data_IF_881270795911
#
_entry.id   IF_881270795911
#
_cell.length_a   1.000
_cell.length_b   1.000
_cell.length_c   1.000
_cell.angle_alpha   90.00
_cell.angle_beta   90.00
_cell.angle_gamma   90.00
#
_symmetry.space_group_name_H-M   'P 1'
#
loop_
_entity.id
_entity.type
_entity.pdbx_description
1 polymer ?
#
# COMPACT_ATOMS: atom_id res chain seq x y z
N UNK A 1 -3.35 0.92 -34.21
CA UNK A 1 -3.40 -0.61 -33.86
C UNK A 1 -3.60 -0.26 -32.21
N UNK A 2 -4.68 -1.06 -31.80
CA UNK A 2 -5.11 -0.62 -29.64
C UNK A 2 -4.49 -1.87 -29.09
N UNK A 3 -4.06 -1.60 -28.20
CA UNK A 3 -3.44 -2.32 -27.00
C UNK A 3 -4.45 -2.28 -25.82
N UNK A 4 -4.49 -4.01 -25.38
CA UNK A 4 -5.78 -4.18 -24.81
C UNK A 4 -4.58 -4.73 -23.57
N UNK A 5 -4.54 -4.31 -21.76
CA UNK A 5 -3.76 -4.39 -20.89
C UNK A 5 -4.68 -4.78 -19.60
N UNK A 6 -4.48 -6.07 -19.36
CA UNK A 6 -5.45 -6.27 -17.92
C UNK A 6 -4.83 -6.47 -16.39
N UNK A 7 -5.21 -5.56 -15.44
CA UNK A 7 -4.75 -5.69 -14.20
C UNK A 7 -5.52 -6.39 -13.57
N UNK A 8 -5.05 -7.14 -12.96
CA UNK A 8 -5.49 -8.49 -12.02
C UNK A 8 -5.21 -7.87 -10.27
N UNK A 9 -6.32 -7.45 -9.99
CA UNK A 9 -6.01 -6.99 -8.50
C UNK A 9 -6.50 -7.97 -7.39
N UNK A 10 -6.32 -7.69 -6.08
CA UNK A 10 -7.27 -8.61 -4.87
C UNK A 10 -7.34 -7.63 -4.02
N UNK A 11 -8.73 -7.26 -3.35
CA UNK A 11 -8.69 -6.47 -2.45
C UNK A 11 -8.53 -5.04 -2.54
N UNK A 12 -8.71 -4.55 -3.52
CA UNK A 12 -8.77 -2.78 -4.22
C UNK A 12 -8.75 -2.07 -3.16
N UNK A 13 -9.66 -2.43 -2.13
CA UNK A 13 -10.23 -1.47 -0.94
C UNK A 13 -8.52 -0.47 0.04
N UNK A 14 -7.91 -1.23 -0.48
CA UNK A 14 -6.69 -0.60 0.46
C UNK A 14 -6.53 1.01 -0.76
N UNK A 15 -5.94 2.17 0.19
CA UNK A 15 -5.76 3.27 -0.75
C UNK A 15 -4.31 3.20 -1.44
N UNK A 16 -3.28 2.42 -1.00
CA UNK A 16 -2.23 2.29 -1.96
C UNK A 16 -2.42 1.74 -3.34
N UNK A 17 -3.49 1.03 -3.34
CA UNK A 17 -4.16 -0.03 -4.45
C UNK A 17 -4.70 0.77 -5.46
N UNK A 18 -6.00 1.85 -4.20
CA UNK A 18 -6.31 2.77 -5.54
C UNK A 18 -5.54 3.86 -6.27
N UNK A 19 -4.60 4.37 -5.46
CA UNK A 19 -3.72 5.50 -5.89
C UNK A 19 -2.89 4.87 -7.07
N UNK A 20 -2.23 3.38 -6.92
CA UNK A 20 -1.61 3.11 -8.19
C UNK A 20 -2.53 3.04 -9.47
N UNK A 21 -3.73 2.70 -9.65
CA UNK A 21 -4.93 2.50 -10.72
C UNK A 21 -5.06 4.12 -10.77
N UNK A 22 -5.16 4.95 -10.22
CA UNK A 22 -4.94 6.19 -10.32
C UNK A 22 -3.75 7.07 -11.46
N UNK A 23 -2.67 6.51 -11.21
CA UNK A 23 -1.17 6.09 -12.11
C UNK A 23 -1.23 5.82 -13.23
N UNK A 24 -2.08 4.41 -13.31
CA UNK A 24 -2.23 3.82 -14.57
C UNK A 24 -3.13 4.60 -15.16
N UNK A 25 -4.38 4.79 -14.73
CA UNK A 25 -5.04 5.85 -15.66
C UNK A 25 -4.41 6.94 -16.44
N UNK A 26 -3.13 8.24 -15.02
CA UNK A 26 -3.15 8.76 -16.15
C UNK A 26 -1.59 8.65 -16.99
N UNK A 27 -1.17 7.33 -17.21
CA UNK A 27 -0.47 7.16 -18.34
C UNK A 27 -1.35 6.69 -19.68
N UNK A 28 -2.64 6.13 -19.62
CA UNK A 28 -3.53 5.52 -20.58
C UNK A 28 -4.08 6.60 -21.22
N UNK A 29 -4.20 7.94 -20.25
CA UNK A 29 -4.84 9.01 -20.68
C UNK A 29 -3.82 9.59 -21.45
N UNK A 30 -2.49 9.83 -21.54
CA UNK A 30 -1.82 9.68 -22.27
C UNK A 30 -1.70 9.50 -23.74
N UNK A 31 -1.67 8.06 -23.87
CA UNK A 31 -1.60 7.68 -25.02
C UNK A 31 -3.34 6.61 -25.28
N UNK A 32 -4.00 7.29 -26.22
CA UNK A 32 -5.14 7.15 -26.87
C UNK A 32 -5.39 5.57 -27.88
N UNK A 33 -4.77 5.21 -27.97
CA UNK A 33 -3.88 4.03 -28.45
C UNK A 33 -4.08 2.48 -27.30
N UNK A 34 -4.04 2.85 -26.15
CA UNK A 34 -3.87 1.79 -25.14
C UNK A 34 -5.59 1.60 -24.20
N UNK A 35 -5.70 0.55 -23.80
CA UNK A 35 -7.16 0.46 -23.58
C UNK A 35 -6.51 -0.48 -22.00
N UNK A 36 -7.16 -0.71 -20.87
CA UNK A 36 -6.82 -0.99 -19.49
C UNK A 36 -8.34 -1.32 -18.94
N UNK A 37 -8.47 -2.85 -18.75
CA UNK A 37 -9.53 -3.53 -18.24
C UNK A 37 -8.97 -3.60 -16.31
N UNK A 38 -9.72 -3.08 -15.70
CA UNK A 38 -8.81 -3.47 -14.35
C UNK A 38 -10.19 -4.55 -13.58
N UNK A 39 -9.80 -5.61 -12.89
CA UNK A 39 -9.79 -7.19 -12.98
C UNK A 39 -9.96 -7.47 -11.53
N UNK A 40 -10.70 -6.93 -10.55
CA UNK A 40 -10.73 -7.22 -8.88
C UNK A 40 -11.74 -8.36 -8.61
N UNK A 41 -10.89 -9.13 -7.39
CA UNK A 41 -11.18 -10.16 -6.86
C UNK A 41 -11.27 -9.79 -5.44
N UNK A 42 -12.87 -9.68 -4.81
CA UNK A 42 -12.73 -9.10 -3.09
C UNK A 42 -13.19 -10.52 -2.17
N UNK A 43 -12.22 -10.60 -0.88
CA UNK A 43 -12.80 -12.02 -0.59
C UNK A 43 -12.29 -11.52 1.09
N UNK A 44 -12.59 -10.08 1.60
CA UNK A 44 -12.52 -9.56 2.76
C UNK A 44 -13.51 -9.67 3.89
N UNK A 45 -12.81 -10.17 4.80
CA UNK A 45 -14.04 -10.70 6.08
C UNK A 45 -14.80 -11.84 5.86
N UNK A 46 -14.33 -12.74 4.63
CA UNK A 46 -15.07 -13.66 4.29
C UNK A 46 -14.17 -15.13 4.65
N UNK A 47 -15.13 -16.73 5.12
CA UNK A 47 -14.47 -17.71 5.87
C UNK A 47 -13.69 -18.20 4.21
N UNK A 48 -12.27 -18.95 5.01
CA UNK A 48 -11.27 -19.31 3.83
C UNK A 48 -11.83 -20.23 3.09
N UNK A 49 -13.13 -20.86 2.84
CA UNK A 49 -13.38 -21.39 1.52
C UNK A 49 -14.00 -20.29 0.36
N UNK A 50 -14.39 -19.02 0.88
CA UNK A 50 -14.73 -17.88 -0.13
C UNK A 50 -13.95 -17.69 -0.36
N UNK A 51 -12.75 -17.23 0.47
CA UNK A 51 -11.09 -16.61 0.27
C UNK A 51 -10.59 -17.28 -0.88
N UNK A 52 -10.54 -18.56 -1.32
CA UNK A 52 -10.42 -19.32 -1.84
C UNK A 52 -11.19 -19.15 -3.17
N UNK A 53 -12.73 -19.16 -3.26
CA UNK A 53 -13.58 -18.81 -4.24
C UNK A 53 -13.09 -17.90 -5.34
N UNK A 54 -12.92 -16.84 -4.15
CA UNK A 54 -12.66 -15.26 -4.82
C UNK A 54 -10.93 -15.23 -5.41
N UNK A 55 -10.39 -16.24 -5.06
CA UNK A 55 -8.95 -16.05 -5.94
C UNK A 55 -9.40 -16.76 -7.55
N UNK A 56 -10.19 -17.81 -7.45
CA UNK A 56 -10.56 -18.15 -8.75
C UNK A 56 -10.90 -17.51 -9.90
N UNK A 57 -11.42 -16.17 -8.98
CA UNK A 57 -12.07 -15.61 -9.96
C UNK A 57 -11.01 -14.51 -10.79
N UNK A 58 -10.15 -14.83 -10.24
CA UNK A 58 -8.30 -13.57 -10.87
C UNK A 58 -7.78 -14.75 -12.06
N UNK A 59 -8.48 -16.31 -12.48
CA UNK A 59 -8.48 -17.16 -13.32
C UNK A 59 -9.58 -17.34 -14.15
N UNK A 60 -10.64 -16.25 -13.95
CA UNK A 60 -11.54 -16.44 -15.45
C UNK A 60 -11.14 -15.97 -16.72
N UNK A 61 -10.53 -14.43 -16.64
CA UNK A 61 -10.14 -13.92 -18.16
C UNK A 61 -9.33 -14.68 -18.68
N UNK A 62 -10.25 -14.86 -19.94
CA UNK A 62 -9.17 -15.21 -21.28
C UNK A 62 -7.88 -14.34 -21.53
N UNK A 63 -6.83 -14.48 -21.02
CA UNK A 63 -5.10 -13.57 -21.27
C UNK A 63 -5.01 -13.40 -22.88
N UNK A 64 -5.59 -14.74 -23.64
CA UNK A 64 -5.44 -14.59 -25.07
C UNK A 64 -5.72 -13.28 -25.66
N UNK A 65 -6.75 -12.31 -24.98
CA UNK A 65 -7.30 -11.72 -25.56
C UNK A 65 -6.37 -10.10 -25.67
N UNK A 66 -5.61 -10.07 -24.38
CA UNK A 66 -4.76 -9.46 -23.89
C UNK A 66 -3.41 -9.19 -24.19
N UNK A 67 -2.73 -7.83 -24.48
CA UNK A 67 -1.12 -7.91 -25.10
C UNK A 67 -0.64 -7.43 -24.02
N UNK A 68 -0.56 -7.57 -22.73
CA UNK A 68 0.00 -7.77 -21.47
C UNK A 68 -0.77 -7.55 -19.94
N UNK A 69 -0.32 -8.24 -19.35
CA UNK A 69 -0.90 -8.25 -17.86
C UNK A 69 -0.49 -7.31 -16.91
N UNK A 70 -0.82 -6.68 -16.15
CA UNK A 70 -0.52 -6.06 -14.27
C UNK A 70 -0.99 -7.32 -13.76
N UNK A 71 -0.57 -7.19 -12.40
CA UNK A 71 -0.17 -8.20 -11.58
C UNK A 71 -0.49 -6.90 -9.99
N UNK A 72 -1.48 -6.04 -9.48
CA UNK A 72 -1.17 -5.74 -8.19
C UNK A 72 -1.36 -6.52 -7.13
N UNK A 73 -0.44 -7.37 -6.71
CA UNK A 73 -0.48 -8.09 -5.71
C UNK A 73 -0.64 -7.63 -3.90
N UNK A 74 -1.21 -8.23 -3.27
CA UNK A 74 -1.22 -7.89 -1.66
C UNK A 74 -0.69 -9.22 -1.27
N UNK A 75 -0.41 -9.19 0.20
CA UNK A 75 -0.52 -10.29 1.17
C UNK A 75 -1.48 -11.46 1.23
N UNK A 76 -2.77 -11.06 0.79
CA UNK A 76 -3.36 -11.92 0.87
C UNK A 76 -3.68 -12.58 -0.23
N UNK A 77 -3.34 -12.50 -1.45
CA UNK A 77 -3.13 -12.93 -2.61
C UNK A 77 -1.71 -14.07 -2.61
N UNK A 78 -2.09 -15.17 -2.59
CA UNK A 78 -0.79 -16.11 -2.45
C UNK A 78 0.21 -15.91 -3.35
N UNK A 79 1.81 -16.06 -3.40
CA UNK A 79 2.33 -15.94 -4.41
C UNK A 79 2.02 -17.16 -5.35
N UNK A 80 1.54 -18.34 -5.37
CA UNK A 80 1.67 -19.37 -6.03
C UNK A 80 0.60 -19.05 -7.01
N UNK A 81 -0.43 -18.62 -6.92
CA UNK A 81 -1.71 -18.09 -7.42
C UNK A 81 -1.43 -17.38 -8.56
N UNK A 82 -0.53 -16.25 -8.07
CA UNK A 82 0.13 -15.21 -8.99
C UNK A 82 0.91 -15.69 -9.59
N UNK A 83 1.63 -16.40 -9.53
CA UNK A 83 2.59 -17.29 -10.44
C UNK A 83 2.51 -18.26 -11.44
N UNK A 84 0.83 -18.74 -11.33
CA UNK A 84 0.17 -19.50 -12.10
C UNK A 84 -0.41 -18.31 -13.35
N UNK A 85 -1.09 -17.61 -12.88
CA UNK A 85 -1.14 -16.42 -13.92
C UNK A 85 0.31 -15.73 -14.78
N UNK A 86 1.02 -15.72 -14.50
CA UNK A 86 2.87 -15.54 -14.92
C UNK A 86 2.81 -16.24 -16.06
N UNK A 87 2.93 -17.65 -15.59
CA UNK A 87 3.23 -19.22 -16.25
C UNK A 87 2.38 -19.38 -17.31
N UNK A 88 1.10 -18.86 -16.98
CA UNK A 88 -0.24 -18.95 -18.19
C UNK A 88 -0.26 -17.60 -19.26
N UNK A 89 0.50 -16.56 -18.91
CA UNK A 89 0.77 -15.41 -19.68
C UNK A 89 2.16 -15.74 -20.32
N UNK A 90 3.22 -16.38 -19.90
CA UNK A 90 4.50 -16.64 -20.43
C UNK A 90 4.11 -17.75 -21.55
N UNK A 91 3.09 -18.83 -21.72
CA UNK A 91 2.84 -20.17 -22.27
C UNK A 91 2.16 -19.40 -23.76
N UNK A 92 1.44 -17.71 -23.15
CA UNK A 92 0.82 -16.76 -24.59
C UNK A 92 2.07 -15.85 -25.13
N UNK A 93 2.82 -16.22 -24.24
CA UNK A 93 4.09 -14.85 -24.97
C UNK A 93 3.84 -13.63 -24.51
N UNK A 94 2.82 -13.27 -23.66
CA UNK A 94 2.31 -12.76 -23.20
C UNK A 94 3.05 -11.62 -22.03
N UNK A 95 3.48 -10.50 -21.94
CA UNK A 95 4.69 -9.90 -21.04
C UNK A 95 4.06 -9.39 -19.79
N UNK A 96 4.44 -9.99 -18.57
CA UNK A 96 4.12 -9.31 -17.60
C UNK A 96 4.69 -8.55 -16.65
N UNK A 97 4.04 -7.79 -15.77
CA UNK A 97 4.38 -7.03 -14.68
C UNK A 97 3.79 -6.89 -13.57
N UNK A 98 4.75 -7.21 -12.52
CA UNK A 98 4.21 -7.16 -11.26
C UNK A 98 4.39 -5.89 -10.30
N UNK A 99 3.81 -5.88 -9.13
CA UNK A 99 3.50 -4.82 -8.39
C UNK A 99 4.01 -5.10 -6.88
N UNK A 100 5.23 -4.67 -6.71
CA UNK A 100 5.72 -4.81 -5.35
C UNK A 100 5.88 -6.46 -4.80
N UNK A 101 5.77 -7.34 -6.10
CA UNK A 101 6.01 -8.82 -5.64
C UNK A 101 6.66 -9.68 -6.53
N UNK A 102 7.84 -10.08 -6.17
CA UNK A 102 8.76 -10.52 -7.33
C UNK A 102 8.15 -11.76 -7.27
N UNK A 103 7.87 -12.15 -9.51
CA UNK A 103 7.29 -12.98 -9.58
C UNK A 103 8.40 -13.74 -11.00
N UNK A 104 8.66 -15.28 -10.90
CA UNK A 104 9.37 -15.43 -11.88
C UNK A 104 9.09 -14.82 -13.20
N UNK A 105 10.19 -14.83 -14.35
CA UNK A 105 9.66 -13.83 -16.13
C UNK A 105 8.49 -12.76 -15.72
N UNK A 106 8.39 -11.94 -14.26
CA UNK A 106 7.63 -10.85 -14.38
C UNK A 106 8.82 -9.39 -14.06
N UNK A 107 8.70 -8.31 -14.51
CA UNK A 107 9.23 -7.16 -14.32
C UNK A 107 8.37 -6.96 -13.08
N UNK A 108 9.15 -6.50 -11.86
CA UNK A 108 9.23 -5.79 -10.72
C UNK A 108 8.92 -4.54 -10.72
N UNK A 109 7.83 -3.49 -10.30
CA UNK A 109 7.98 -2.38 -9.97
C UNK A 109 7.56 -2.21 -8.66
N UNK A 110 8.60 -1.52 -7.84
CA UNK A 110 8.20 -1.13 -6.89
C UNK A 110 9.08 -0.36 -6.05
N UNK A 111 9.31 0.12 -4.70
CA UNK A 111 10.28 0.88 -3.78
C UNK A 111 11.31 0.28 -3.39
N UNK A 112 12.54 0.89 -3.66
CA UNK A 112 13.60 0.68 -2.85
C UNK A 112 13.47 0.35 -1.15
N UNK A 113 13.25 -0.08 -0.77
CA UNK A 113 12.71 0.01 0.40
C UNK A 113 14.37 0.08 1.73
N UNK A 114 15.35 -0.66 0.63
CA UNK A 114 16.66 -0.80 1.60
C UNK A 114 16.83 0.27 1.59
N UNK A 115 17.39 1.23 0.93
CA UNK A 115 17.82 2.29 0.57
C UNK A 115 17.23 3.60 1.36
N UNK A 116 15.50 3.36 1.46
CA UNK A 116 14.82 4.39 2.25
C UNK A 116 14.87 4.11 3.19
N UNK A 117 14.82 2.71 3.98
CA UNK A 117 15.38 2.87 5.33
C UNK A 117 17.01 3.49 5.90
N UNK A 118 17.46 3.48 5.18
CA UNK A 118 19.13 3.73 5.19
C UNK A 118 18.77 4.90 5.63
N UNK A 119 18.34 5.86 4.23
CA UNK A 119 18.41 7.10 4.38
C UNK A 119 17.34 8.05 5.43
N UNK A 120 16.23 7.14 5.66
CA UNK A 120 15.64 7.44 7.04
C UNK A 120 16.43 7.08 8.51
N UNK A 121 17.36 6.22 8.21
CA UNK A 121 17.84 6.41 9.52
C UNK A 121 19.47 7.33 10.09
N UNK A 122 19.65 7.29 8.46
CA UNK A 122 20.95 8.27 8.31
C UNK A 122 20.54 9.69 9.00
N UNK A 123 19.03 10.46 8.48
CA UNK A 123 18.56 11.49 9.10
C UNK A 123 18.69 11.69 10.44
N UNK A 124 17.92 10.59 10.96
CA UNK A 124 17.86 10.27 12.25
C UNK A 124 19.25 10.11 13.33
N UNK A 125 19.97 10.43 12.86
CA UNK A 125 21.33 9.77 13.17
C UNK A 125 22.31 11.30 13.15
N UNK A 126 22.00 11.74 11.90
CA UNK A 126 22.79 13.17 11.81
C UNK A 126 21.95 14.12 11.99
N UNK A 127 20.91 14.49 12.02
CA UNK A 127 20.35 15.59 12.46
C UNK A 127 19.25 15.65 13.29
N UNK A 128 18.92 14.27 13.73
CA UNK A 128 17.96 14.36 15.33
C UNK A 128 18.76 13.62 16.36
N UNK A 129 20.47 13.88 16.21
CA UNK A 129 21.35 12.96 17.05
C UNK A 129 20.72 11.62 17.84
N UNK A 130 19.24 10.48 17.39
CA UNK A 130 19.03 9.60 17.48
C UNK A 130 20.53 8.75 17.85
N UNK A 131 20.89 7.84 18.77
CA UNK A 131 21.59 6.84 19.48
C UNK A 131 20.68 5.65 19.60
N UNK A 132 19.54 5.46 20.00
CA UNK A 132 19.11 4.72 20.86
C UNK A 132 18.09 4.35 20.12
N UNK A 133 17.36 2.82 19.43
CA UNK A 133 16.25 2.56 18.71
C UNK A 133 15.63 1.60 19.01
N UNK A 134 14.21 1.55 18.34
CA UNK A 134 13.20 0.14 18.89
C UNK A 134 12.46 0.14 17.37
N UNK A 135 12.61 -1.11 16.60
CA UNK A 135 11.79 -0.83 15.65
C UNK A 135 11.18 -2.01 15.27
N UNK A 136 9.97 -1.26 15.62
CA UNK A 136 8.48 -1.89 15.16
C UNK A 136 8.42 -2.75 13.40
N UNK A 137 8.89 -4.10 13.48
CA UNK A 137 8.20 -4.80 12.41
C UNK A 137 6.99 -4.90 11.79
N UNK A 138 6.84 -5.35 10.68
CA UNK A 138 5.62 -5.79 9.71
C UNK A 138 5.71 -7.07 9.52
N UNK A 139 4.91 -7.57 9.01
CA UNK A 139 4.38 -9.32 8.57
C UNK A 139 5.87 -9.88 8.18
N UNK A 140 6.25 -10.90 9.07
CA UNK A 140 7.27 -11.49 8.86
C UNK A 140 7.41 -12.16 7.71
N UNK A 141 6.47 -12.65 6.71
CA UNK A 141 6.78 -13.02 5.88
C UNK A 141 6.29 -12.38 4.45
N UNK A 142 6.26 -10.69 5.00
CA UNK A 142 6.78 -9.77 4.20
C UNK A 142 7.70 -9.74 3.83
N UNK A 143 8.29 -9.50 2.05
CA UNK A 143 9.87 -9.43 1.78
C UNK A 143 10.00 -7.76 1.65
N UNK A 144 8.77 -7.00 1.50
CA UNK A 144 9.21 -5.71 1.73
C UNK A 144 9.62 -5.53 3.95
N UNK A 145 8.67 -6.32 4.81
CA UNK A 145 9.25 -5.88 5.89
C UNK A 145 10.62 -6.54 6.27
N UNK A 146 10.86 -7.60 5.91
CA UNK A 146 12.05 -8.38 5.95
C UNK A 146 12.83 -7.50 5.57
N UNK A 147 13.11 -6.76 4.20
CA UNK A 147 13.99 -5.84 3.71
C UNK A 147 14.45 -4.27 4.51
N UNK A 148 12.95 -3.90 4.92
CA UNK A 148 13.11 -2.81 5.62
C UNK A 148 13.91 -2.80 7.23
N UNK A 149 13.69 -4.30 7.58
CA UNK A 149 14.22 -4.49 8.72
C UNK A 149 15.68 -4.74 8.82
N UNK A 150 16.18 -5.52 7.46
CA UNK A 150 17.30 -5.95 7.38
C UNK A 150 18.42 -4.49 7.43
N UNK A 151 17.87 -3.29 6.26
CA UNK A 151 18.23 -1.94 6.13
C UNK A 151 18.55 -1.31 7.74
N UNK A 152 17.66 -1.42 8.39
CA UNK A 152 17.10 -0.95 9.87
C UNK A 152 19.02 -1.36 10.40
N UNK A 153 18.76 -2.87 10.35
CA UNK A 153 20.21 -3.03 11.26
C UNK A 153 21.18 -2.80 11.27
N UNK A 154 21.72 -2.75 9.83
CA UNK A 154 22.74 -2.33 8.93
C UNK A 154 22.76 -1.19 9.01
N UNK A 155 21.75 -0.04 9.04
CA UNK A 155 21.77 1.40 9.77
C UNK A 155 22.37 1.48 11.11
N UNK A 156 22.15 0.22 12.17
CA UNK A 156 21.88 0.63 13.36
C UNK A 156 23.74 0.21 13.54
N UNK A 157 24.19 -0.87 13.13
CA UNK A 157 25.74 -1.09 12.83
C UNK A 157 26.80 -0.18 12.08
N UNK A 158 26.09 0.76 11.29
CA UNK A 158 26.69 1.16 10.18
C UNK A 158 27.08 2.70 11.28
N UNK A 159 25.87 3.17 11.47
CA UNK A 159 25.95 4.49 12.62
C UNK A 159 26.02 4.17 14.26
N UNK A 160 26.48 2.80 14.53
CA UNK A 160 26.63 2.84 16.16
C UNK A 160 25.39 3.32 16.57
N UNK A 161 24.33 3.07 16.28
CA UNK A 161 22.62 3.21 17.30
C UNK A 161 22.61 2.31 17.89
N UNK A 162 22.28 2.51 18.89
CA UNK A 162 21.92 1.20 19.95
C UNK A 162 20.83 0.79 19.83
N UNK A 163 20.48 -0.79 19.18
CA UNK A 163 19.46 -1.54 18.90
C UNK A 163 18.75 -1.87 20.36
N UNK A 164 17.49 -1.37 20.65
CA UNK A 164 16.99 -1.78 22.28
C UNK A 164 15.92 -3.25 21.87
N UNK A 165 15.99 -3.38 20.55
CA UNK A 165 14.92 -4.48 19.93
C UNK A 165 14.24 -4.51 18.77
N UNK A 166 13.50 -5.42 18.39
CA UNK A 166 12.68 -5.59 16.71
C UNK A 166 11.79 -6.32 17.34
N UNK A 167 10.48 -5.70 17.60
CA UNK A 167 9.44 -6.31 18.16
C UNK A 167 8.07 -6.03 16.92
N UNK A 168 7.09 -6.91 16.61
CA UNK A 168 5.74 -7.33 16.06
C UNK A 168 6.14 -8.29 15.02
N UNK A 169 4.76 -8.23 14.61
CA UNK A 169 4.13 -8.94 13.40
C UNK A 169 3.29 -9.04 12.33
N UNK A 170 2.69 -7.74 12.56
CA UNK A 170 1.65 -6.97 12.00
C UNK A 170 1.68 -5.55 11.33
N UNK A 171 1.00 -5.37 10.78
CA UNK A 171 1.21 -3.88 9.91
C UNK A 171 -0.08 -3.09 10.42
N UNK A 172 -1.05 -3.29 11.23
CA UNK A 172 -1.78 -2.80 11.73
C UNK A 172 -2.10 -1.83 12.97
N UNK A 173 -2.83 -0.71 13.22
CA UNK A 173 -2.19 0.49 14.74
C UNK A 173 -2.28 -0.34 15.68
N UNK A 174 -3.44 -1.64 16.19
CA UNK A 174 -3.29 -2.74 17.08
C UNK A 174 -2.07 -3.35 17.22
N UNK A 175 -1.34 -3.67 16.30
CA UNK A 175 -0.05 -4.42 16.42
C UNK A 175 0.85 -3.01 17.29
N UNK A 176 0.90 -1.88 16.56
CA UNK A 176 2.01 -0.87 16.83
C UNK A 176 1.64 -0.50 18.32
N UNK A 177 -0.19 -0.60 18.91
CA UNK A 177 -0.33 -0.25 20.17
C UNK A 177 0.02 -1.14 20.88
N UNK A 178 -0.31 -2.62 20.81
CA UNK A 178 0.09 -3.55 21.66
C UNK A 178 1.62 -3.97 22.00
N UNK A 179 2.81 -3.76 20.63
CA UNK A 179 4.12 -3.90 21.09
C UNK A 179 4.99 -2.61 22.12
N UNK A 180 4.28 -1.45 21.55
CA UNK A 180 4.84 -0.18 22.45
C UNK A 180 4.68 -0.41 23.27
N UNK A 181 3.07 -1.14 24.37
CA UNK A 181 2.52 -1.49 25.55
C UNK A 181 3.76 -2.36 26.13
N UNK A 182 3.89 -3.56 25.30
CA UNK A 182 4.13 -4.59 25.85
C UNK A 182 5.71 -4.05 26.26
N UNK A 183 6.54 -3.38 25.31
CA UNK A 183 8.05 -2.95 25.53
C UNK A 183 8.04 -1.54 26.57
N UNK A 184 6.99 -1.08 26.85
CA UNK A 184 6.91 0.03 28.49
C UNK A 184 6.86 -0.66 29.52
N UNK A 185 6.15 -1.68 29.76
CA UNK A 185 5.83 -2.61 30.46
C UNK A 185 7.34 -3.55 31.22
N UNK A 186 7.76 -3.73 29.94
CA UNK A 186 9.14 -4.46 30.14
C UNK A 186 10.59 -3.61 31.22
N UNK A 187 9.93 -2.55 31.29
CA UNK A 187 11.24 -1.91 32.48
C UNK A 187 11.76 -1.17 31.84
N UNK A 188 11.83 -1.26 30.30
CA UNK A 188 13.33 -0.95 29.08
C UNK A 188 13.26 0.41 29.37
N UNK A 189 14.18 1.03 28.70
CA UNK A 189 15.14 2.31 28.90
C UNK A 189 13.80 3.03 27.55
N UNK A 190 13.51 3.99 27.82
CA UNK A 190 12.78 4.87 26.91
C UNK A 190 13.78 4.82 25.25
N UNK A 191 14.00 4.59 24.24
CA UNK A 191 14.34 5.00 23.09
C UNK A 191 14.40 6.77 22.17
N UNK A 192 15.45 6.82 21.96
CA UNK A 192 15.38 7.92 21.26
C UNK A 192 14.08 8.58 20.01
N UNK A 193 13.87 6.87 19.37
CA UNK A 193 12.89 6.73 18.70
C UNK A 193 12.82 5.81 18.67
N UNK A 194 10.81 5.43 17.96
CA UNK A 194 10.50 3.89 17.03
C UNK A 194 10.12 4.36 16.11
N UNK A 195 11.55 3.35 15.15
CA UNK A 195 11.40 3.30 13.75
C UNK A 195 10.57 2.15 13.57
N UNK A 196 9.19 2.63 12.78
CA UNK A 196 8.23 2.18 12.74
C UNK A 196 8.33 1.44 11.29
N UNK A 197 7.75 0.22 11.21
CA UNK A 197 7.86 -0.28 9.30
C UNK A 197 6.91 -0.02 8.54
N UNK A 198 5.47 0.41 8.93
CA UNK A 198 5.02 1.23 8.34
C UNK A 198 3.86 2.58 9.08
N UNK A 199 2.84 3.07 8.89
CA UNK A 199 2.32 4.38 9.37
C UNK A 199 1.34 3.76 10.32
N UNK A 200 0.56 2.91 10.33
CA UNK A 200 -0.26 2.14 11.30
C UNK A 200 0.36 2.32 12.44
N UNK A 201 1.58 0.83 12.79
CA UNK A 201 2.34 0.77 13.30
C UNK A 201 3.35 2.13 13.96
N UNK A 202 3.28 3.14 13.16
CA UNK A 202 4.17 4.70 14.29
C UNK A 202 2.17 5.04 15.08
N UNK A 203 1.51 4.79 14.22
CA UNK A 203 0.18 5.42 15.16
C UNK A 203 -0.21 4.82 16.29
N UNK A 204 -0.11 3.45 15.61
CA UNK A 204 -0.31 2.33 17.38
C UNK A 204 1.01 3.01 18.49
N UNK A 205 2.00 3.35 18.29
CA UNK A 205 2.74 3.73 18.90
C UNK A 205 2.81 5.23 19.49
N UNK A 206 2.40 6.08 18.69
CA UNK A 206 1.82 7.38 19.55
C UNK A 206 0.81 7.38 20.38
N UNK A 207 -0.60 6.12 19.99
CA UNK A 207 -1.65 5.88 21.06
C UNK A 207 -1.09 5.95 22.12
N UNK A 208 -0.14 4.72 21.97
CA UNK A 208 0.49 3.93 23.03
C UNK A 208 0.94 4.75 24.19
N UNK A 209 1.77 5.42 23.73
CA UNK A 209 2.53 6.37 24.33
C UNK A 209 1.52 7.99 24.71
N UNK A 210 0.80 8.17 24.51
CA UNK A 210 -0.10 9.49 24.91
C UNK A 210 -0.87 8.50 26.18
N UNK A 211 -1.29 7.20 26.08
CA UNK A 211 -1.95 6.70 27.39
C UNK A 211 -0.85 6.57 28.38
N UNK A 212 0.39 6.68 27.95
CA UNK A 212 1.47 6.72 29.21
C UNK A 212 2.08 8.25 29.43
N UNK A 213 1.46 8.73 28.99
CA UNK A 213 1.49 10.60 29.11
C UNK A 213 3.18 10.97 28.63
N UNK A 214 3.52 9.99 27.64
CA UNK A 214 5.20 10.48 26.76
C UNK A 214 4.64 10.66 25.75
N UNK A 215 5.29 12.14 25.61
CA UNK A 215 4.99 13.08 24.21
C UNK A 215 5.89 12.82 23.24
N UNK A 216 5.15 12.45 22.18
CA UNK A 216 6.31 13.14 20.97
C UNK A 216 5.81 13.98 19.84
N UNK A 217 6.92 14.93 19.90
CA UNK A 217 8.48 14.27 19.84
C UNK A 217 8.98 14.40 20.94
N UNK A 218 8.87 15.57 22.27
CA UNK A 218 9.76 15.86 23.14
C UNK A 218 10.34 14.94 24.04
N UNK A 219 9.37 13.62 24.01
CA UNK A 219 10.03 12.65 25.10
C UNK A 219 10.80 11.51 23.72
N UNK A 220 10.09 11.51 22.98
CA UNK A 220 10.70 10.26 21.96
C UNK A 220 9.85 10.76 20.92
N UNK A 221 10.60 10.26 19.42
CA UNK A 221 10.72 10.41 18.14
C UNK A 221 9.92 9.25 17.55
N UNK A 222 9.18 8.97 16.46
CA UNK A 222 8.69 8.26 16.04
C UNK A 222 8.69 8.57 14.24
N UNK A 223 8.88 7.34 13.62
CA UNK A 223 8.57 7.40 12.25
C UNK A 223 8.30 6.24 11.54
N UNK A 224 7.47 6.59 10.81
CA UNK A 224 6.47 5.83 10.08
C UNK A 224 6.98 5.22 8.52
N UNK A 225 6.25 5.04 7.64
CA UNK A 225 6.69 4.55 5.85
C UNK A 225 5.47 4.23 5.61
N UNK A 226 5.56 4.52 4.56
CA UNK A 226 4.01 4.54 3.23
C UNK A 226 3.46 5.96 2.78
N UNK A 227 3.32 6.75 3.80
CA UNK A 227 3.27 8.35 3.44
C UNK A 227 1.50 8.08 3.78
N UNK A 228 0.80 7.54 4.34
CA UNK A 228 -0.73 7.16 3.69
C UNK A 228 -1.36 8.68 4.85
N UNK A 229 -2.92 8.29 4.52
CA UNK A 229 -3.53 9.39 5.14
C UNK A 229 -3.60 9.55 6.04
N UNK A 230 -3.19 8.52 6.83
CA UNK A 230 -2.95 8.16 8.04
C UNK A 230 -1.52 9.26 8.93
N UNK A 231 -0.51 9.04 8.22
CA UNK A 231 0.18 9.60 8.45
C UNK A 231 0.38 10.89 8.51
N UNK A 232 -0.90 11.98 7.75
CA UNK A 232 -0.88 13.58 8.24
C UNK A 232 -1.96 13.85 9.10
N UNK A 233 -3.19 12.85 8.74
CA UNK A 233 -4.61 13.25 8.96
C UNK A 233 -4.66 13.36 10.68
N UNK A 234 -3.53 13.11 11.46
CA UNK A 234 -3.62 13.50 12.88
C UNK A 234 -2.20 13.98 13.30
N UNK A 235 -2.37 14.74 14.42
CA UNK A 235 -1.39 15.25 15.53
C UNK A 235 -1.02 14.15 16.65
N UNK A 236 0.39 14.11 16.79
CA UNK A 236 1.31 14.85 15.73
C UNK A 236 1.44 13.70 14.29
N UNK A 237 1.61 14.71 12.97
CA UNK A 237 2.10 14.04 12.00
C UNK A 237 3.25 13.36 12.13
N UNK A 238 3.14 12.13 11.45
CA UNK A 238 4.19 11.14 10.93
C UNK A 238 5.02 11.22 10.12
N UNK A 239 6.63 11.63 10.01
CA UNK A 239 7.66 11.74 9.58
C UNK A 239 7.89 9.93 8.49
N UNK A 240 7.58 10.01 7.71
CA UNK A 240 6.96 8.78 7.03
C UNK A 240 8.02 8.73 5.63
N UNK A 241 8.22 7.41 4.69
CA UNK A 241 8.67 7.55 3.54
C UNK A 241 7.45 7.31 2.62
N UNK A 242 7.36 8.42 1.72
CA UNK A 242 6.54 8.49 0.18
C UNK A 242 6.94 7.87 -0.49
N UNK A 243 6.40 6.60 -1.27
CA UNK A 243 6.70 5.31 -1.88
C UNK A 243 6.42 6.25 -3.17
N UNK A 244 5.23 7.52 -3.41
CA UNK A 244 5.03 7.53 -4.54
C UNK A 244 3.90 6.75 -5.33
N UNK A 245 3.03 6.34 -4.70
CA UNK A 245 1.74 4.92 -5.00
C UNK A 245 1.48 4.76 -6.81
N UNK A 246 1.38 6.38 -7.08
CA UNK A 246 0.61 6.75 -8.27
C UNK A 246 1.91 6.68 -9.51
N UNK A 247 3.20 7.36 -8.89
CA UNK A 247 4.26 6.92 -10.09
C UNK A 247 4.63 5.68 -10.01
N UNK A 248 4.48 4.64 -9.17
CA UNK A 248 4.04 3.16 -9.07
C UNK A 248 3.11 2.40 -10.34
N UNK A 249 2.14 2.90 -10.11
CA UNK A 249 1.59 2.54 -10.99
C UNK A 249 1.60 3.12 -12.33
N UNK A 250 1.73 3.90 -12.68
CA UNK A 250 2.17 5.04 -13.71
C UNK A 250 3.40 3.86 -14.57
N UNK A 251 4.38 4.33 -13.75
CA UNK A 251 5.57 3.25 -14.06
C UNK A 251 5.18 1.51 -14.77
N UNK A 252 4.32 1.13 -13.78
CA UNK A 252 4.20 -0.02 -14.37
C UNK A 252 3.34 -0.57 -15.56
N UNK A 253 2.38 0.75 -15.96
CA UNK A 253 1.90 0.39 -17.59
C UNK A 253 2.89 0.86 -18.90
N UNK A 254 3.78 1.86 -17.96
CA UNK A 254 4.72 2.36 -18.87
C UNK A 254 5.73 0.93 -19.29
N UNK A 255 6.17 0.64 -17.91
CA UNK A 255 7.07 -0.46 -18.39
C UNK A 255 6.31 -1.74 -19.07
N UNK A 256 5.03 -2.08 -18.89
CA UNK A 256 4.43 -3.12 -19.77
C UNK A 256 4.46 -2.90 -21.20
N UNK A 257 3.85 -1.65 -21.27
CA UNK A 257 4.05 -1.03 -22.70
C UNK A 257 5.64 -1.03 -23.75
N UNK A 258 6.50 -0.55 -23.01
CA UNK A 258 7.51 -0.99 -23.25
C UNK A 258 8.25 -2.25 -23.76
N UNK A 259 7.89 -3.33 -23.08
CA UNK A 259 7.98 -4.69 -23.41
C UNK A 259 7.04 -4.75 -24.59
N UNK A 260 5.94 -4.86 -24.39
CA UNK A 260 4.94 -4.74 -25.49
C UNK A 260 5.48 -4.22 -27.10
N UNK A 261 6.18 -3.07 -26.83
CA UNK A 261 7.13 -2.17 -27.77
C UNK A 261 8.32 -3.11 -28.40
N UNK A 262 8.80 -4.18 -27.31
CA UNK A 262 10.08 -4.77 -27.82
C UNK A 262 11.36 -4.20 -27.46
N UNK A 263 10.91 -3.31 -26.49
CA UNK A 263 12.07 -2.10 -25.71
C UNK A 263 12.67 -3.03 -24.69
N UNK A 264 14.07 -2.95 -24.03
CA UNK A 264 14.31 -3.92 -23.06
C UNK A 264 14.16 -3.55 -21.65
N UNK A 265 13.31 -3.91 -20.36
CA UNK A 265 12.78 -3.52 -19.11
C UNK A 265 13.77 -4.20 -18.30
N UNK A 266 14.08 -3.73 -17.48
CA UNK A 266 15.40 -4.28 -16.20
C UNK A 266 14.23 -5.18 -15.64
N UNK A 267 14.37 -6.41 -14.77
CA UNK A 267 13.59 -6.91 -14.01
C UNK A 267 13.22 -6.47 -12.70
N UNK A 268 13.74 -5.46 -12.41
CA UNK A 268 13.03 -4.63 -11.15
C UNK A 268 13.27 -3.34 -11.67
N UNK A 269 12.52 -2.24 -11.23
CA UNK A 269 12.09 -1.00 -11.64
C UNK A 269 12.00 -0.42 -10.54
N UNK A 270 12.20 0.52 -9.85
CA UNK A 270 12.11 1.25 -9.04
C UNK A 270 11.76 2.67 -8.81
N UNK A 271 10.24 3.08 -8.09
CA UNK A 271 9.87 4.00 -8.58
C UNK A 271 10.78 5.03 -7.22
N UNK A 272 10.93 6.44 -7.67
CA UNK A 272 11.57 7.30 -6.87
C UNK A 272 10.98 7.32 -5.44
N UNK A 273 11.34 7.49 -4.30
CA UNK A 273 10.72 7.80 -2.82
C UNK A 273 11.09 9.15 -2.29
N UNK A 274 10.05 9.22 -1.52
CA UNK A 274 10.88 10.79 -0.39
C UNK A 274 10.58 10.47 0.62
N UNK A 275 11.25 11.02 1.75
CA UNK A 275 11.44 11.16 3.06
C UNK A 275 10.64 12.45 3.23
N UNK A 276 9.03 12.50 3.59
CA UNK A 276 8.77 13.32 4.62
C UNK A 276 8.79 13.58 6.02
N UNK A 277 9.39 14.74 5.99
CA UNK A 277 9.67 15.48 7.45
C UNK A 277 8.79 15.71 8.40
N UNK A 278 8.33 15.04 9.52
CA UNK A 278 7.22 15.60 10.07
C UNK A 278 7.43 16.13 11.57
N UNK A 279 6.10 16.24 12.51
CA UNK A 279 6.26 16.97 13.72
C UNK A 279 6.47 15.49 14.61
N UNK A 280 6.49 14.16 14.06
CA UNK A 280 6.34 13.46 15.40
C UNK A 280 8.24 12.98 15.26
N UNK A 281 8.79 13.50 14.52
CA UNK A 281 10.20 13.68 14.64
C UNK A 281 10.86 14.89 14.36
N UNK A 282 10.14 16.05 15.33
CA UNK A 282 10.57 17.34 15.63
C UNK A 282 10.65 18.20 14.67
N UNK A 283 10.04 17.82 13.55
CA UNK A 283 10.52 19.28 12.50
C UNK A 283 8.82 19.93 12.39
N UNK A 284 8.81 21.15 12.45
CA UNK A 284 7.90 22.09 12.39
C UNK A 284 7.33 22.19 10.77
N UNK A 285 5.68 21.57 10.68
CA UNK A 285 5.47 22.03 9.17
C UNK A 285 4.84 23.72 9.18
N UNK A 286 5.15 24.50 8.54
CA UNK A 286 4.80 25.55 8.40
C UNK A 286 3.19 25.76 7.90
N UNK A 287 2.64 24.88 8.65
CA UNK A 287 0.87 24.47 8.07
C UNK A 287 0.29 24.73 9.55
N UNK A 288 -0.71 25.88 9.59
CA UNK A 288 -1.43 26.17 10.75
C UNK A 288 -2.17 24.98 11.02
N UNK A 289 -3.04 25.20 12.48
CA UNK A 289 -3.69 23.86 13.13
C UNK A 289 -5.16 23.78 11.89
N UNK A 290 -5.53 25.28 11.06
CA UNK A 290 -6.85 25.35 10.78
C UNK A 290 -6.53 24.22 9.55
N UNK A 291 -5.72 24.54 8.58
CA UNK A 291 -5.50 23.88 7.68
C UNK A 291 -5.22 22.18 7.55
N UNK A 292 -5.10 22.18 8.70
CA UNK A 292 -4.91 20.40 9.27
C UNK A 292 -6.50 20.26 9.87
N UNK A 293 -7.65 21.03 10.20
CA UNK A 293 -8.61 20.72 10.87
C UNK A 293 -9.43 20.70 9.21
N UNK A 294 -9.11 21.44 8.40
CA UNK A 294 -10.00 21.29 7.24
C UNK A 294 -9.63 20.19 6.38
N UNK A 295 -8.51 19.21 6.37
CA UNK A 295 -8.04 18.53 5.80
C UNK A 295 -8.97 17.52 6.36
N UNK A 296 -8.46 17.11 7.79
CA UNK A 296 -9.08 16.37 8.82
C UNK A 296 -10.63 16.50 8.92
N UNK A 297 -11.66 16.98 8.37
CA UNK A 297 -12.86 17.11 8.35
C UNK A 297 -13.12 16.48 6.63
N UNK A 298 -12.81 16.78 5.86
CA UNK A 298 -12.61 16.52 4.53
C UNK A 298 -12.45 14.61 4.39
N UNK A 299 -10.87 13.98 4.96
CA UNK A 299 -10.74 12.54 5.15
C UNK A 299 -11.89 11.80 6.05
N UNK A 300 -12.20 12.43 6.95
CA UNK A 300 -13.51 12.15 7.57
C UNK A 300 -15.06 11.89 7.27
N UNK A 301 -15.03 13.11 5.99
CA UNK A 301 -15.90 12.87 5.24
C UNK A 301 -16.21 11.82 4.38
N UNK A 302 -14.94 12.07 3.37
CA UNK A 302 -14.89 11.04 2.41
C UNK A 302 -14.88 9.22 3.07
N UNK A 303 -14.28 9.01 4.17
CA UNK A 303 -14.72 7.92 4.92
C UNK A 303 -15.69 7.39 5.18
N UNK A 304 -16.62 8.82 5.89
CA UNK A 304 -18.04 8.75 6.10
C UNK A 304 -18.97 8.21 4.85
N UNK A 305 -18.76 8.81 4.00
CA UNK A 305 -19.24 8.80 2.70
C UNK A 305 -19.40 7.63 1.97
N UNK A 306 -17.88 7.18 1.88
CA UNK A 306 -17.55 5.37 1.18
C UNK A 306 -18.64 4.64 2.54
N UNK A 307 -18.04 4.78 3.78
CA UNK A 307 -19.01 3.47 4.36
C UNK A 307 -20.67 3.57 4.33
N UNK A 308 -21.42 4.88 3.90
CA UNK A 308 -22.39 5.28 4.08
C UNK A 308 -22.84 4.97 2.54
N UNK A 309 -22.04 4.87 1.49
CA UNK A 309 -22.05 4.16 0.00
C UNK A 309 -22.43 2.88 0.15
N UNK A 310 -21.17 1.98 0.91
CA UNK A 310 -21.30 0.59 0.85
C UNK A 310 -22.53 -0.04 1.64
N UNK A 311 -22.59 0.36 2.44
CA UNK A 311 -24.00 0.09 3.69
C UNK A 311 -25.09 0.15 2.90
N UNK A 312 -25.42 0.81 1.94
CA UNK A 312 -26.30 1.36 1.20
C UNK A 312 -26.28 0.25 -0.02
N UNK A 313 -25.59 0.19 -0.60
CA UNK A 313 -25.24 -0.87 -1.88
C UNK A 313 -25.17 -2.39 -1.31
N UNK A 314 -24.35 -2.51 -0.42
CA UNK A 314 -24.66 -4.16 -0.25
C UNK A 314 -25.69 -4.93 0.21
N UNK A 315 -26.82 -4.53 1.28
CA UNK A 315 -28.32 -4.93 1.25
C UNK A 315 -29.22 -4.66 0.19
N UNK A 316 -29.00 -3.43 -1.22
CA UNK A 316 -30.15 -3.74 -2.21
C UNK A 316 -29.17 -4.76 -3.17
N UNK A 317 -27.69 -4.97 -3.24
CA UNK A 317 -27.52 -5.88 -4.03
C UNK A 317 -27.88 -7.63 -3.88
N UNK A 318 -27.95 -7.65 -2.57
CA UNK A 318 -28.54 -8.81 -1.44
C UNK A 318 -29.88 -9.23 -2.05
N UNK A 319 -30.45 -8.42 -1.80
CA UNK A 319 -32.24 -8.28 -2.49
C UNK A 319 -32.48 -8.11 -4.19
N UNK A 320 -31.48 -8.38 -5.14
CA UNK A 320 -31.57 -8.62 -6.31
C UNK A 320 -32.00 -9.93 -6.66
N UNK A 321 -32.99 -9.94 -7.40
CA UNK A 321 -33.75 -11.77 -7.93
C UNK A 321 -33.39 -11.57 -9.38
N UNK A 322 -32.72 -10.78 -10.23
CA UNK A 322 -32.74 -10.60 -11.21
C UNK A 322 -31.36 -10.08 -11.96
N UNK A 323 -30.74 -10.32 -12.86
CA UNK A 323 -29.41 -9.40 -13.46
C UNK A 323 -30.07 -8.23 -13.80
N UNK A 324 -31.00 -8.18 -14.23
CA UNK A 324 -31.75 -6.20 -14.42
C UNK A 324 -31.58 -5.60 -13.15
N UNK A 325 -32.04 -6.57 -12.08
CA UNK A 325 -32.10 -5.67 -10.75
C UNK A 325 -30.40 -5.53 -10.23
N UNK A 326 -29.96 -6.78 -10.40
CA UNK A 326 -28.05 -5.90 -10.50
C UNK A 326 -27.73 -5.07 -11.27
N UNK A 327 -28.05 -5.36 -12.24
CA UNK A 327 -27.37 -4.05 -13.43
C UNK A 327 -28.35 -2.69 -13.23
N UNK A 328 -29.06 -2.45 -12.53
CA UNK A 328 -29.90 -1.06 -12.11
C UNK A 328 -28.91 -0.72 -10.55
N UNK A 329 -28.79 -1.57 -9.69
CA UNK A 329 -27.84 -1.19 -8.76
C UNK A 329 -26.40 -1.00 -8.79
N UNK A 330 -26.27 -1.45 -9.82
CA UNK A 330 -24.65 -1.38 -10.12
C UNK A 330 -24.61 0.33 -11.26
N UNK A 331 -25.37 0.15 -11.57
CA UNK A 331 -25.56 1.53 -12.34
C UNK A 331 -25.38 2.84 -11.65
N UNK A 332 -26.20 2.73 -10.91
CA UNK A 332 -26.46 3.40 -9.28
C UNK A 332 -25.26 3.75 -8.60
N UNK A 333 -24.44 2.47 -8.95
CA UNK A 333 -23.20 2.50 -7.79
C UNK A 333 -22.42 3.29 -8.59
N UNK A 334 -22.31 3.15 -9.53
CA UNK A 334 -21.34 3.84 -10.99
C UNK A 334 -21.25 5.25 -11.18
N UNK A 335 -22.26 5.89 -10.95
CA UNK A 335 -22.94 7.18 -10.79
C UNK A 335 -22.23 7.94 -9.38
N UNK A 336 -22.37 7.20 -8.51
CA UNK A 336 -22.13 7.85 -6.92
C UNK A 336 -20.77 7.55 -7.08
N UNK A 337 -19.77 6.98 -8.00
CA UNK A 337 -18.69 6.93 -7.82
C UNK A 337 -17.58 7.62 -9.23
N UNK A 338 -18.68 8.45 -9.86
CA UNK A 338 -18.09 9.16 -10.96
C UNK A 338 -17.68 7.95 -12.41
N UNK A 339 -18.00 6.74 -11.86
CA UNK A 339 -17.82 6.01 -13.12
C UNK A 339 -18.78 5.95 -14.41
N UNK A 340 -18.25 6.51 -15.98
CA UNK A 340 -19.17 6.07 -17.06
C UNK A 340 -19.48 5.21 -17.14
N UNK A 341 -19.32 4.14 -16.74
CA UNK A 341 -19.97 2.94 -17.77
C UNK A 341 -19.41 1.81 -16.11
N UNK A 342 -20.68 0.71 -15.91
CA UNK A 342 -20.03 -0.83 -15.35
C UNK A 342 -20.91 -1.97 -16.11
N UNK A 343 -20.05 -2.40 -16.67
CA UNK A 343 -19.99 -4.22 -17.52
C UNK A 343 -20.44 -4.79 -16.27
N UNK A 344 -20.83 -5.67 -16.72
CA UNK A 344 -21.50 -6.98 -15.74
C UNK A 344 -20.97 -8.36 -16.48
N UNK A 345 -20.07 -9.36 -16.43
CA UNK A 345 -20.02 -10.42 -17.12
C UNK A 345 -20.71 -11.15 -16.67
N UNK A 346 -21.82 -12.06 -17.74
CA UNK A 346 -22.37 -12.86 -17.37
C UNK A 346 -22.19 -14.36 -18.30
N UNK A 347 -21.75 -15.31 -17.60
CA UNK A 347 -21.11 -16.82 -18.33
C UNK A 347 -22.67 -17.12 -18.06
#
# INVERSE_FOLDING_TARGET
MSYHLICLTFEWSYEHLITQISGMKKYIESRKDVELTVFNAVAKYLDQEVETSALEILHMPDLSKYDGVLIQGNRSWPQEERQRIVDEAQRLCIPVVSINYPLAHATEIGTDNFSAIMELMDHLYTEQHVRKTVFLCGYPKSLEAQTRKKAYLVACEKYKIENLGCYGDGWQTENGEKECRMYLESGKKLPDCFVCANDNNARGVINELARHHIRVPEDVLVTGFDNQELAYAYSPRITSVDRDYEHIGYLAVESLMDKIEGKQVPVKVYSPYKIILQTSSGYTTGENDEDFRVRFLDVNKSVHDFHKIHSHFEPKLLACNSILEIGNVLEDFGTCFGLPEVYVALD
#
